data_IF_801532989487
#
_entry.id   IF_801532989487
#
_cell.length_a   1.000
_cell.length_b   1.000
_cell.length_c   1.000
_cell.angle_alpha   90.00
_cell.angle_beta   90.00
_cell.angle_gamma   90.00
#
_symmetry.space_group_name_H-M   'P 1'
#
loop_
_entity.id
_entity.type
_entity.pdbx_description
1 polymer ?
#
# COMPACT_ATOMS: atom_id res chain seq x y z
N UNK A 1 -4.00 15.52 -9.48
CA UNK A 1 -4.69 14.94 -8.08
C UNK A 1 -3.46 14.44 -7.24
N UNK A 2 -2.76 14.97 -6.68
CA UNK A 2 -1.58 13.94 -6.30
C UNK A 2 -2.13 13.24 -5.00
N UNK A 3 -2.19 11.68 -4.99
CA UNK A 3 -2.39 10.44 -4.34
C UNK A 3 -0.78 10.33 -3.32
N UNK A 4 -0.70 10.88 -2.51
CA UNK A 4 0.02 10.19 -1.60
C UNK A 4 0.36 8.85 -0.63
N UNK A 5 1.02 7.80 -0.35
CA UNK A 5 1.33 6.62 0.00
C UNK A 5 0.70 6.59 1.21
N UNK A 6 0.04 5.73 1.87
CA UNK A 6 -0.30 5.42 3.30
C UNK A 6 0.53 5.10 4.50
N UNK A 7 1.02 5.93 5.13
CA UNK A 7 2.53 5.22 6.49
C UNK A 7 1.45 4.28 7.42
N UNK A 8 0.48 4.27 7.43
CA UNK A 8 -0.15 3.98 8.31
C UNK A 8 0.12 1.99 8.52
N UNK A 9 0.57 1.79 7.16
CA UNK A 9 1.10 0.33 7.72
C UNK A 9 2.49 0.16 8.34
N UNK A 10 3.41 1.03 8.50
CA UNK A 10 4.46 1.01 9.58
C UNK A 10 4.38 0.60 10.89
N UNK A 11 2.78 1.16 11.78
CA UNK A 11 2.95 0.21 13.08
C UNK A 11 2.26 -1.16 13.08
N UNK A 12 1.68 -1.70 11.95
CA UNK A 12 1.22 -2.94 12.20
C UNK A 12 2.54 -4.04 11.60
N UNK A 13 3.55 -3.41 11.14
CA UNK A 13 4.64 -4.34 10.78
C UNK A 13 5.50 -5.04 11.93
N UNK A 14 5.65 -3.48 13.07
CA UNK A 14 5.81 -4.27 14.44
C UNK A 14 5.95 -5.70 14.80
N UNK A 15 4.64 -5.89 15.51
CA UNK A 15 3.92 -7.18 15.78
C UNK A 15 4.71 -8.32 15.26
N UNK A 16 4.79 -8.31 13.37
CA UNK A 16 4.94 -9.12 13.05
C UNK A 16 6.20 -9.82 13.29
N UNK A 17 7.11 -8.85 13.62
CA UNK A 17 8.85 -8.65 14.15
C UNK A 17 8.87 -9.73 14.99
N UNK A 18 8.05 -9.30 16.03
CA UNK A 18 7.69 -9.92 17.68
C UNK A 18 7.63 -11.91 17.38
N UNK A 19 6.42 -11.45 16.58
CA UNK A 19 6.02 -13.04 16.18
C UNK A 19 6.68 -13.99 15.03
N UNK A 20 7.43 -13.51 14.31
CA UNK A 20 8.26 -14.04 13.82
C UNK A 20 9.53 -14.87 14.57
N UNK A 21 10.10 -14.38 15.94
CA UNK A 21 10.89 -14.98 16.92
C UNK A 21 10.33 -15.35 17.79
N UNK A 22 9.11 -15.76 18.12
CA UNK A 22 8.49 -16.59 19.33
C UNK A 22 8.42 -17.91 19.35
N UNK A 23 8.78 -18.27 17.75
CA UNK A 23 8.94 -19.96 17.65
C UNK A 23 10.33 -20.09 18.24
N UNK A 24 11.34 -19.36 18.03
CA UNK A 24 12.89 -19.70 18.50
C UNK A 24 13.38 -20.41 19.77
N UNK A 25 12.55 -20.34 20.87
CA UNK A 25 12.67 -21.02 22.12
C UNK A 25 11.84 -22.46 21.73
N UNK A 26 11.11 -22.71 20.88
CA UNK A 26 10.31 -23.64 21.15
C UNK A 26 11.70 -24.87 19.91
N UNK A 27 12.12 -24.10 19.52
CA UNK A 27 13.57 -24.81 18.56
C UNK A 27 14.80 -25.11 18.85
N UNK A 28 15.42 -24.15 19.95
CA UNK A 28 16.03 -24.00 21.03
C UNK A 28 15.86 -23.87 21.92
N UNK A 29 16.14 -24.84 22.68
CA UNK A 29 16.41 -24.81 24.24
C UNK A 29 16.92 -24.26 25.36
N UNK A 30 18.07 -23.64 24.74
CA UNK A 30 19.20 -22.47 25.29
C UNK A 30 18.25 -21.20 25.74
N UNK A 31 17.35 -21.02 24.69
CA UNK A 31 16.45 -19.87 24.76
C UNK A 31 15.80 -19.55 25.18
N UNK A 32 15.59 -19.05 26.81
CA UNK A 32 14.17 -18.74 26.94
C UNK A 32 13.93 -17.61 26.90
N UNK A 33 12.27 -17.70 26.96
CA UNK A 33 11.44 -16.39 26.92
C UNK A 33 11.99 -15.10 27.80
N UNK A 34 12.36 -15.85 28.79
CA UNK A 34 12.94 -14.34 29.74
C UNK A 34 14.31 -14.29 29.44
N UNK A 35 15.02 -14.56 28.59
CA UNK A 35 16.37 -14.26 28.10
C UNK A 35 16.44 -12.76 27.68
N UNK A 36 17.72 -12.03 27.75
CA UNK A 36 17.35 -10.48 27.00
C UNK A 36 17.91 -10.30 25.39
N UNK A 37 18.57 -11.77 25.22
CA UNK A 37 19.09 -11.71 23.92
C UNK A 37 18.19 -12.53 23.11
N UNK A 38 16.74 -13.08 23.24
CA UNK A 38 15.72 -13.44 22.62
C UNK A 38 14.76 -11.85 22.52
N UNK A 39 14.28 -11.01 23.21
CA UNK A 39 14.17 -9.73 23.33
C UNK A 39 15.17 -8.62 22.23
N UNK A 40 16.03 -9.10 22.48
CA UNK A 40 17.07 -8.30 21.62
C UNK A 40 16.96 -8.37 19.99
N UNK A 41 17.12 -10.16 19.83
CA UNK A 41 16.63 -10.41 18.76
C UNK A 41 14.93 -10.32 18.04
N UNK A 42 13.91 -10.26 18.70
CA UNK A 42 12.95 -9.80 18.72
C UNK A 42 12.96 -7.92 17.87
N UNK A 43 13.67 -7.54 18.60
CA UNK A 43 13.71 -5.68 18.52
C UNK A 43 14.56 -6.02 16.99
N UNK A 44 15.25 -6.27 16.97
CA UNK A 44 16.20 -6.26 15.65
C UNK A 44 15.23 -7.16 14.64
N UNK A 45 14.65 -7.76 14.96
CA UNK A 45 13.81 -8.31 13.14
C UNK A 45 12.76 -7.41 13.20
N UNK A 46 12.14 -6.85 14.06
CA UNK A 46 10.77 -5.98 14.21
C UNK A 46 11.40 -4.70 13.65
N UNK A 47 12.65 -4.35 13.59
CA UNK A 47 13.02 -2.95 13.49
C UNK A 47 13.54 -2.96 11.90
N UNK A 48 14.21 -4.36 11.37
CA UNK A 48 14.64 -4.82 10.18
C UNK A 48 12.88 -4.77 9.06
N UNK A 49 12.22 -5.12 9.79
CA UNK A 49 11.17 -4.94 8.77
C UNK A 49 10.37 -4.18 8.95
N UNK A 50 10.09 -3.25 10.28
CA UNK A 50 9.95 -1.51 9.87
C UNK A 50 10.59 -0.60 8.44
N UNK A 51 11.59 -1.28 9.12
CA UNK A 51 12.42 -0.73 7.61
C UNK A 51 12.38 -0.67 6.42
N UNK A 52 12.33 -2.25 6.28
CA UNK A 52 12.35 -2.96 5.38
C UNK A 52 10.58 -1.86 4.58
N UNK A 53 9.26 -1.99 5.73
CA UNK A 53 8.32 -1.51 5.35
C UNK A 53 8.14 -0.17 4.85
N UNK A 54 9.52 0.77 5.89
CA UNK A 54 9.71 2.08 5.12
C UNK A 54 10.17 2.18 3.55
N UNK A 55 11.24 1.23 3.79
CA UNK A 55 11.74 1.27 2.44
C UNK A 55 10.71 1.21 1.25
N UNK A 56 9.65 0.34 1.39
CA UNK A 56 8.83 -0.10 0.39
C UNK A 56 7.91 1.18 0.38
N UNK A 57 7.33 1.56 1.26
CA UNK A 57 6.49 2.94 0.71
C UNK A 57 7.26 4.28 0.89
N UNK A 58 8.19 4.51 0.74
CA UNK A 58 9.21 5.19 -0.05
C UNK A 58 9.40 5.18 -1.67
N UNK A 59 9.78 3.51 -1.75
CA UNK A 59 9.29 2.91 -2.94
C UNK A 59 8.26 3.13 -3.75
N UNK A 60 7.06 3.17 -2.88
CA UNK A 60 5.64 3.89 -3.96
C UNK A 60 5.84 4.76 -4.61
N UNK A 61 5.78 5.36 -5.28
CA UNK A 61 6.21 7.09 -5.41
C UNK A 61 5.30 7.51 -5.47
N UNK A 62 4.91 8.81 -5.34
CA UNK A 62 3.82 9.51 -4.92
C UNK A 62 2.48 9.17 -6.49
N UNK A 63 1.41 8.83 -6.43
CA UNK A 63 0.85 9.13 -7.60
C UNK A 63 -0.08 10.02 -7.84
N UNK A 64 -0.16 10.50 -9.51
CA UNK A 64 -0.66 11.51 -9.78
C UNK A 64 -2.04 11.04 -10.73
N UNK A 65 -3.05 11.40 -9.99
CA UNK A 65 -4.16 10.98 -10.87
C UNK A 65 -5.14 12.63 -11.80
N UNK A 66 -4.55 12.39 -12.53
CA UNK A 66 -5.26 13.65 -13.93
C UNK A 66 -6.38 13.56 -14.44
N UNK A 67 -7.03 14.50 -15.02
CA UNK A 67 -8.65 13.80 -15.42
C UNK A 67 -8.38 12.98 -16.67
N UNK A 68 -7.61 12.67 -17.49
CA UNK A 68 -7.58 11.66 -18.64
C UNK A 68 -6.04 10.93 -18.20
N UNK A 69 -5.51 10.65 -17.44
CA UNK A 69 -3.91 9.99 -17.22
C UNK A 69 -3.46 10.12 -15.56
N UNK A 70 -3.22 8.76 -15.76
CA UNK A 70 -2.56 8.03 -14.44
C UNK A 70 -1.17 8.02 -14.09
N UNK A 71 -0.53 8.88 -13.60
CA UNK A 71 0.58 8.98 -13.69
C UNK A 71 1.46 8.29 -12.08
N UNK A 72 2.43 7.58 -12.44
CA UNK A 72 3.17 7.21 -11.20
C UNK A 72 4.72 7.53 -11.50
N UNK A 73 5.24 7.98 -9.57
CA UNK A 73 6.48 8.71 -9.47
C UNK A 73 7.27 6.76 -9.67
N UNK A 74 8.61 7.02 -10.37
CA UNK A 74 9.42 5.95 -10.44
C UNK A 74 10.99 6.84 -10.43
N UNK A 75 11.84 5.98 -10.31
CA UNK A 75 13.04 6.52 -10.28
C UNK A 75 14.09 7.46 -10.56
N UNK A 76 13.35 7.64 -12.15
CA UNK A 76 13.53 8.99 -12.97
C UNK A 76 12.59 9.75 -13.57
N UNK A 77 11.44 9.96 -12.43
CA UNK A 77 10.86 11.01 -12.81
C UNK A 77 9.31 10.08 -12.72
N UNK A 78 8.18 10.84 -13.61
CA UNK A 78 6.99 10.91 -13.58
C UNK A 78 6.55 10.25 -14.45
N UNK A 79 6.37 8.70 -14.46
CA UNK A 79 5.68 7.72 -15.37
C UNK A 79 4.39 7.55 -16.00
N UNK A 80 4.10 7.72 -17.18
CA UNK A 80 2.53 7.64 -17.19
C UNK A 80 2.11 6.30 -17.10
N UNK A 81 1.33 5.81 -16.19
CA UNK A 81 0.86 3.99 -16.17
C UNK A 81 -0.49 3.88 -17.02
N UNK A 82 -1.70 4.96 -16.93
CA UNK A 82 -2.19 4.83 -17.90
C UNK A 82 -3.18 5.88 -18.53
N UNK A 83 -3.45 5.77 -19.52
CA UNK A 83 -4.27 6.92 -20.34
C UNK A 83 -5.69 6.30 -20.30
N UNK A 84 -6.55 7.39 -20.43
CA UNK A 84 -8.73 7.00 -20.54
C UNK A 84 -8.01 6.88 -22.19
N UNK A 85 -8.80 6.36 -22.56
CA UNK A 85 -9.55 6.35 -24.22
C UNK A 85 -10.79 6.70 -24.13
N UNK A 86 -11.28 6.83 -25.54
CA UNK A 86 -12.72 7.84 -25.78
C UNK A 86 -13.32 6.86 -25.26
N UNK A 87 -14.38 7.80 -24.38
CA UNK A 87 -15.67 6.89 -23.23
C UNK A 87 -15.44 6.19 -22.45
N UNK A 88 -13.92 6.08 -21.86
CA UNK A 88 -13.72 5.42 -20.37
C UNK A 88 -13.43 6.63 -19.60
N UNK A 89 -13.86 6.30 -18.23
CA UNK A 89 -13.85 6.94 -17.32
C UNK A 89 -13.07 6.43 -15.57
N UNK A 90 -12.51 7.07 -14.97
CA UNK A 90 -12.45 6.80 -13.41
C UNK A 90 -13.08 6.22 -12.59
N UNK A 91 -13.05 5.49 -11.84
CA UNK A 91 -13.96 5.02 -11.28
C UNK A 91 -13.65 4.59 -9.85
N UNK A 92 -14.31 4.18 -8.49
CA UNK A 92 -14.46 3.61 -7.48
C UNK A 92 -15.08 2.14 -7.40
N UNK A 93 -13.97 0.91 -7.36
CA UNK A 93 -14.77 0.07 -7.46
C UNK A 93 -14.93 -1.17 -6.12
N UNK A 94 -15.56 -0.21 -5.07
CA UNK A 94 -15.41 -1.12 -3.71
C UNK A 94 -14.36 -0.13 -2.95
N UNK A 95 -13.35 -0.81 -2.76
CA UNK A 95 -12.20 -0.08 -2.22
C UNK A 95 -10.75 0.08 -3.43
N UNK A 96 -11.04 0.22 -4.26
CA UNK A 96 -10.05 0.51 -5.46
C UNK A 96 -10.42 1.26 -6.57
N UNK A 97 -9.05 1.72 -6.90
CA UNK A 97 -9.43 2.95 -8.11
C UNK A 97 -9.22 1.64 -9.49
N UNK A 98 -10.08 2.11 -10.39
CA UNK A 98 -10.63 1.44 -11.31
C UNK A 98 -10.91 2.21 -12.70
N UNK A 99 -10.58 1.85 -13.76
CA UNK A 99 -10.82 2.67 -14.88
C UNK A 99 -12.16 1.76 -15.66
N UNK A 100 -13.30 2.20 -15.79
CA UNK A 100 -14.42 2.10 -16.36
C UNK A 100 -14.35 2.12 -18.12
N UNK A 101 -14.34 0.92 -18.52
CA UNK A 101 -14.21 1.17 -20.12
C UNK A 101 -16.19 1.52 -20.67
N UNK A 102 -15.91 1.74 -21.93
CA UNK A 102 -17.21 2.03 -22.81
C UNK A 102 -18.31 0.75 -22.59
N UNK A 103 -17.65 -0.44 -22.86
CA UNK A 103 -18.48 -1.36 -22.49
C UNK A 103 -19.09 -1.68 -20.85
N UNK A 104 -18.71 -0.79 -20.09
CA UNK A 104 -19.12 -1.51 -18.62
C UNK A 104 -17.62 -2.01 -17.60
N UNK A 105 -16.74 -2.19 -18.80
CA UNK A 105 -15.92 -3.39 -17.98
C UNK A 105 -14.91 -2.58 -17.02
N UNK A 106 -14.90 -3.25 -15.90
CA UNK A 106 -13.89 -2.61 -15.04
C UNK A 106 -12.00 -2.95 -15.15
N UNK A 107 -11.41 -2.50 -15.44
CA UNK A 107 -10.25 -2.52 -15.42
C UNK A 107 -9.26 -1.94 -13.91
N UNK A 108 -9.03 -2.78 -13.18
CA UNK A 108 -8.53 -2.92 -11.96
C UNK A 108 -7.25 -2.17 -12.00
N UNK A 109 -6.57 -1.07 -11.56
CA UNK A 109 -5.91 -0.33 -10.79
C UNK A 109 -4.99 -0.93 -9.48
N UNK A 110 -3.68 -1.19 -9.65
CA UNK A 110 -2.95 -1.60 -8.53
C UNK A 110 -3.41 -0.54 -7.11
N UNK A 111 -4.25 0.25 -6.89
CA UNK A 111 -4.42 1.08 -6.15
C UNK A 111 -5.70 0.91 -5.19
N UNK A 112 -5.37 0.94 -4.07
CA UNK A 112 -6.44 0.35 -3.30
C UNK A 112 -6.36 1.42 -2.33
N UNK A 113 -7.33 1.51 -1.64
CA UNK A 113 -7.67 2.55 -0.46
C UNK A 113 -6.23 2.42 0.96
N UNK A 114 -6.20 1.58 0.64
CA UNK A 114 -5.15 0.58 1.87
C UNK A 114 -3.77 1.65 1.17
N UNK A 115 -3.53 1.74 0.34
CA UNK A 115 -2.27 2.51 -0.66
C UNK A 115 -2.61 3.85 -0.30
N UNK A 116 -3.40 4.31 -0.39
CA UNK A 116 -3.68 6.02 -0.56
C UNK A 116 -3.68 6.63 0.69
N UNK A 117 -3.36 7.69 1.05
CA UNK A 117 -3.48 8.47 2.24
C UNK A 117 -5.10 8.85 2.53
N UNK A 118 -5.75 8.54 3.83
CA UNK A 118 -6.93 8.47 3.55
C UNK A 118 -7.72 9.69 3.37
N UNK A 119 -7.10 10.93 3.37
CA UNK A 119 -7.54 12.13 3.18
C UNK A 119 -7.73 12.22 1.33
N UNK A 120 -6.94 11.75 0.89
CA UNK A 120 -6.77 11.94 -0.27
C UNK A 120 -8.01 10.93 -0.70
N UNK A 121 -7.80 10.04 -0.22
CA UNK A 121 -8.78 9.14 -0.75
C UNK A 121 -10.17 9.21 -0.43
N UNK A 122 -10.33 9.93 0.75
CA UNK A 122 -11.70 10.72 0.83
C UNK A 122 -12.09 11.67 -0.59
N UNK A 123 -10.62 12.27 -0.92
CA UNK A 123 -11.23 13.23 -1.94
C UNK A 123 -11.45 12.46 -3.06
N UNK A 124 -11.12 11.54 -3.27
CA UNK A 124 -11.17 10.34 -4.50
C UNK A 124 -12.87 9.93 -4.39
N UNK A 125 -13.10 9.57 -3.41
CA UNK A 125 -14.20 9.63 -3.14
C UNK A 125 -15.61 10.00 -3.46
N UNK A 126 -15.00 11.52 -3.39
CA UNK A 126 -15.95 12.62 -3.67
C UNK A 126 -15.81 13.30 -5.18
N UNK A 127 -14.75 12.78 -5.92
CA UNK A 127 -14.13 13.21 -7.06
C UNK A 127 -14.85 12.66 -8.40
N UNK A 128 -14.99 11.13 -7.89
CA UNK A 128 -15.11 10.27 -8.55
C UNK A 128 -16.25 9.58 -8.56
N UNK A 129 -16.85 8.55 -9.87
CA UNK A 129 -18.36 7.93 -9.02
C UNK A 129 -17.91 6.50 -8.47
N UNK A 130 -18.59 6.55 -7.42
CA UNK A 130 -18.61 4.91 -7.02
C UNK A 130 -19.81 3.75 -7.92
N UNK A 131 -18.99 2.92 -7.77
CA UNK A 131 -20.01 1.93 -8.98
C UNK A 131 -19.82 0.65 -7.86
N UNK A 132 -21.12 -0.09 -8.40
CA UNK A 132 -20.58 -1.52 -7.15
C UNK A 132 -20.19 -2.57 -8.01
N UNK A 133 -19.46 -3.87 -7.25
CA UNK A 133 -18.44 -4.79 -7.65
C UNK A 133 -20.08 -5.52 -8.52
N UNK A 134 -19.72 -5.74 -8.83
CA UNK A 134 -19.97 -6.99 -10.25
C UNK A 134 -19.41 -8.62 -9.47
#
# INVERSE_FOLDING_TARGET
MKLRSSLWIAPIVIPVGVLAVLPLPLVDSDLSYTSPGLWLAAAVASGVLVLAAIGVVLWYPGMDLQEERFLVRGKYGWGLRQTLGAGERWVIAGDQLCLQRKDGSLVKLRVGRWAVNRRDWAELEQTLPMVDRY
#
